data_IF_693431033176
#
_entry.id   IF_693431033176
#
_cell.length_a   1.000
_cell.length_b   1.000
_cell.length_c   1.000
_cell.angle_alpha   90.00
_cell.angle_beta   90.00
_cell.angle_gamma   90.00
#
_symmetry.space_group_name_H-M   'P 1'
#
loop_
_entity.id
_entity.type
_entity.pdbx_description
1 polymer ?
#
# COMPACT_ATOMS: atom_id res chain seq x y z
N UNK A 1 5.86 30.51 27.70
CA UNK A 1 4.69 29.31 27.79
C UNK A 1 3.64 28.77 26.51
N UNK A 2 3.08 29.53 25.96
CA UNK A 2 2.03 29.40 24.56
C UNK A 2 2.98 28.65 23.78
N UNK A 3 4.49 29.18 23.56
CA UNK A 3 5.15 28.32 22.35
C UNK A 3 5.61 26.85 22.93
N UNK A 4 5.40 26.75 24.56
CA UNK A 4 5.79 25.18 25.19
C UNK A 4 4.62 24.19 24.92
N UNK A 5 3.76 25.08 25.07
CA UNK A 5 2.25 24.47 24.38
C UNK A 5 1.66 23.88 23.82
N UNK A 6 2.32 25.04 22.53
CA UNK A 6 2.33 25.12 21.31
C UNK A 6 2.99 23.63 21.11
N UNK A 7 3.86 23.65 20.64
CA UNK A 7 5.34 22.22 20.76
C UNK A 7 4.78 21.05 21.39
N UNK A 8 3.61 20.94 22.69
CA UNK A 8 3.47 19.81 23.45
C UNK A 8 2.35 18.97 22.35
N UNK A 9 1.39 20.02 22.15
CA UNK A 9 0.23 19.98 20.98
C UNK A 9 0.80 19.37 20.09
N UNK A 10 1.45 20.34 19.35
CA UNK A 10 1.84 19.43 17.97
C UNK A 10 2.53 18.01 17.84
N UNK A 11 3.26 17.48 19.06
CA UNK A 11 4.03 16.55 19.05
C UNK A 11 3.05 15.50 19.55
N UNK A 12 2.41 15.67 20.34
CA UNK A 12 1.28 14.82 20.62
C UNK A 12 0.17 14.52 19.88
N UNK A 13 -0.11 15.33 18.52
CA UNK A 13 -0.52 14.61 17.57
C UNK A 13 0.51 13.85 16.43
N UNK A 14 1.37 14.04 16.25
CA UNK A 14 2.54 13.56 15.46
C UNK A 14 2.34 11.99 16.54
N UNK A 15 2.75 11.65 17.66
CA UNK A 15 2.76 10.58 18.36
C UNK A 15 1.12 9.66 18.06
N UNK A 16 0.18 10.50 18.13
CA UNK A 16 -1.06 9.62 17.60
C UNK A 16 -1.42 9.30 16.21
N UNK A 17 -0.62 10.11 15.20
CA UNK A 17 -0.96 9.34 14.18
C UNK A 17 0.52 8.26 13.85
N UNK A 18 1.43 8.29 14.77
CA UNK A 18 2.72 7.56 14.11
C UNK A 18 2.28 5.75 14.79
N UNK A 19 1.13 5.50 15.71
CA UNK A 19 0.87 4.50 16.23
C UNK A 19 0.98 3.34 15.17
N UNK A 20 0.27 3.28 14.28
CA UNK A 20 0.40 2.75 12.65
C UNK A 20 2.10 1.78 12.66
N UNK A 21 3.03 2.88 12.33
CA UNK A 21 3.99 2.44 12.00
C UNK A 21 4.61 1.49 13.24
N UNK A 22 4.14 1.97 14.37
CA UNK A 22 5.21 0.76 15.92
C UNK A 22 4.57 -0.37 15.34
N UNK A 23 3.32 -0.72 15.29
CA UNK A 23 2.46 -1.86 15.22
C UNK A 23 3.28 -2.48 13.68
N UNK A 24 3.41 -2.13 12.67
CA UNK A 24 4.12 -2.43 11.59
C UNK A 24 5.72 -2.86 11.99
N UNK A 25 6.63 -2.09 12.84
CA UNK A 25 7.93 -2.25 12.90
C UNK A 25 7.91 -3.44 13.84
N UNK A 26 6.84 -3.73 14.92
CA UNK A 26 7.15 -4.58 15.83
C UNK A 26 6.59 -5.59 15.14
N UNK A 27 6.06 -6.31 13.80
CA UNK A 27 5.67 -6.93 13.05
C UNK A 27 7.42 -7.36 12.64
N UNK A 28 7.95 -6.59 11.85
CA UNK A 28 9.46 -6.63 11.14
C UNK A 28 10.24 -7.26 11.78
N UNK A 29 10.59 -6.76 13.29
CA UNK A 29 11.60 -6.72 14.03
C UNK A 29 11.29 -8.51 14.48
N UNK A 30 10.30 -8.54 14.32
CA UNK A 30 9.82 -10.53 14.94
C UNK A 30 9.90 -11.14 13.85
N UNK A 31 9.86 -10.76 13.07
CA UNK A 31 9.24 -11.36 11.25
C UNK A 31 9.82 -13.19 11.50
N UNK A 32 11.16 -13.34 11.84
CA UNK A 32 11.38 -14.44 11.07
C UNK A 32 10.57 -15.57 12.68
N UNK A 33 10.58 -15.21 14.10
CA UNK A 33 9.94 -15.83 14.58
C UNK A 33 8.83 -16.20 14.22
N UNK A 34 7.82 -14.99 13.58
CA UNK A 34 6.23 -15.31 13.34
C UNK A 34 6.11 -16.13 12.11
N UNK A 35 7.22 -15.82 11.21
CA UNK A 35 7.59 -17.35 9.95
C UNK A 35 7.41 -18.65 10.44
N UNK A 36 8.67 -18.66 11.68
CA UNK A 36 8.94 -20.15 11.69
C UNK A 36 7.85 -20.59 12.73
N UNK A 37 7.42 -20.02 13.70
CA UNK A 37 6.15 -20.58 14.80
C UNK A 37 4.84 -19.86 14.31
N UNK A 38 4.66 -18.87 13.80
CA UNK A 38 3.01 -18.84 14.20
C UNK A 38 2.99 -18.89 12.26
N UNK A 39 3.31 -18.69 11.48
CA UNK A 39 2.73 -18.59 9.78
C UNK A 39 2.06 -20.04 9.64
N UNK A 40 0.95 -20.17 9.57
CA UNK A 40 0.24 -21.52 8.36
C UNK A 40 0.70 -21.88 7.24
N UNK A 41 1.49 -21.05 6.50
CA UNK A 41 2.18 -21.69 5.44
C UNK A 41 3.66 -21.62 5.61
N UNK A 42 3.89 -21.93 6.42
CA UNK A 42 5.59 -21.93 6.52
C UNK A 42 6.56 -23.62 6.01
N UNK A 43 5.17 -24.51 5.19
CA UNK A 43 5.54 -25.74 4.68
C UNK A 43 5.39 -25.48 3.35
N UNK A 44 5.09 -24.29 2.53
CA UNK A 44 4.86 -23.90 1.49
C UNK A 44 5.81 -22.55 1.11
N UNK A 45 6.86 -22.98 1.05
CA UNK A 45 7.83 -21.45 0.59
C UNK A 45 7.94 -21.07 -0.51
N UNK A 46 6.83 -21.62 -1.57
CA UNK A 46 6.57 -20.86 -2.57
C UNK A 46 6.04 -20.09 -2.69
N UNK A 47 5.05 -20.05 -1.64
CA UNK A 47 4.02 -18.73 -1.19
C UNK A 47 4.77 -17.65 -1.29
N UNK A 48 6.20 -17.98 -0.71
CA UNK A 48 6.54 -16.65 -0.33
C UNK A 48 5.96 -15.78 1.37
N UNK A 49 5.37 -16.56 1.94
CA UNK A 49 4.52 -15.73 3.16
C UNK A 49 5.32 -15.47 4.21
N UNK A 50 5.97 -15.35 4.81
CA UNK A 50 6.82 -15.12 5.71
C UNK A 50 6.55 -14.38 6.44
N UNK A 51 5.65 -15.16 6.79
CA UNK A 51 4.47 -14.63 8.10
C UNK A 51 3.33 -13.61 8.11
N UNK A 52 3.08 -13.19 6.74
CA UNK A 52 2.25 -12.10 6.04
C UNK A 52 0.92 -12.46 6.62
N UNK A 53 0.80 -13.93 6.74
CA UNK A 53 -0.96 -14.34 6.72
C UNK A 53 -1.18 -13.82 8.17
N UNK A 54 -0.21 -14.25 9.23
CA UNK A 54 -0.58 -13.64 10.70
C UNK A 54 -0.71 -11.91 10.81
N UNK A 55 -0.26 -11.09 9.97
CA UNK A 55 -0.64 -9.45 9.85
C UNK A 55 -1.58 -9.52 9.17
N UNK A 56 -2.08 -9.72 8.19
CA UNK A 56 -3.64 -9.72 7.53
C UNK A 56 -4.19 -10.32 8.52
N UNK A 57 -4.21 -11.10 8.89
CA UNK A 57 -5.60 -11.62 10.39
C UNK A 57 -5.52 -10.45 11.32
N UNK A 58 -4.50 -10.16 11.93
CA UNK A 58 -4.78 -9.28 12.84
C UNK A 58 -4.94 -8.24 12.62
N UNK A 59 -4.97 -7.39 11.29
CA UNK A 59 -5.45 -6.48 10.72
C UNK A 59 -6.94 -6.56 10.57
N UNK A 60 -7.06 -7.90 10.08
CA UNK A 60 -9.22 -7.70 9.61
C UNK A 60 -9.62 -7.77 11.12
N UNK A 61 -8.53 -8.46 12.00
CA UNK A 61 -9.48 -8.25 13.34
C UNK A 61 -9.71 -7.51 13.85
N UNK A 62 -8.77 -6.00 13.86
CA UNK A 62 -8.75 -5.09 14.57
C UNK A 62 -9.89 -4.04 13.67
N UNK A 63 -10.28 -4.55 12.33
CA UNK A 63 -10.98 -3.27 11.34
C UNK A 63 -12.46 -4.14 11.66
N UNK A 64 -12.59 -5.52 11.79
CA UNK A 64 -13.92 -6.18 12.48
C UNK A 64 -14.34 -5.43 13.64
N UNK A 65 -13.39 -4.87 15.03
CA UNK A 65 -13.34 -4.17 16.12
C UNK A 65 -14.01 -3.07 15.39
N UNK A 66 -13.32 -2.47 14.78
CA UNK A 66 -13.63 -0.84 14.51
C UNK A 66 -15.23 -0.78 14.07
N UNK A 67 -15.11 -1.66 12.91
CA UNK A 67 -16.29 -1.95 12.33
C UNK A 67 -17.91 -1.96 13.26
N UNK A 68 -17.72 -2.32 14.54
CA UNK A 68 -18.73 -2.51 15.59
C UNK A 68 -18.72 -0.79 16.63
N UNK A 69 -17.55 -0.39 16.48
CA UNK A 69 -17.57 1.10 17.22
C UNK A 69 -18.40 2.20 15.84
N UNK A 70 -19.20 2.45 16.75
CA UNK A 70 -20.32 3.40 15.92
C UNK A 70 -19.41 4.61 16.15
N UNK A 71 -18.11 5.16 16.46
CA UNK A 71 -17.45 6.20 16.47
C UNK A 71 -16.86 5.76 14.82
N UNK A 72 -16.49 4.52 14.17
CA UNK A 72 -15.41 4.05 13.13
C UNK A 72 -16.36 4.12 12.22
N UNK A 73 -18.08 4.35 12.07
CA UNK A 73 -18.90 4.01 11.09
C UNK A 73 -18.87 6.06 10.44
N UNK A 74 -18.61 6.66 11.64
CA UNK A 74 -18.69 8.24 11.12
C UNK A 74 -17.30 8.61 10.43
N UNK A 75 -15.85 7.70 10.81
CA UNK A 75 -14.59 7.88 10.18
C UNK A 75 -15.14 7.73 9.04
N UNK A 76 -15.18 6.65 8.87
CA UNK A 76 -15.56 6.25 7.01
C UNK A 76 -16.30 6.60 6.43
N UNK A 77 -17.35 7.76 6.96
CA UNK A 77 -18.15 8.75 5.62
C UNK A 77 -17.61 9.87 5.58
N UNK A 78 -16.49 10.40 6.53
CA UNK A 78 -16.12 11.42 6.56
C UNK A 78 -14.53 11.04 5.27
N UNK A 79 -13.92 9.95 5.84
CA UNK A 79 -12.81 9.33 4.16
C UNK A 79 -13.92 9.65 3.16
N UNK A 80 -15.09 8.24 2.58
CA UNK A 80 -15.57 8.34 1.25
C UNK A 80 -16.08 9.82 0.82
N UNK A 81 -16.50 11.12 1.97
CA UNK A 81 -16.73 12.19 1.87
C UNK A 81 -15.23 13.15 0.86
N UNK A 82 -14.46 13.09 1.84
CA UNK A 82 -13.24 13.67 1.21
C UNK A 82 -12.87 12.85 -0.14
N UNK A 83 -12.69 11.75 -0.60
CA UNK A 83 -12.42 10.74 -1.64
C UNK A 83 -13.67 11.30 -2.82
N UNK A 84 -14.56 11.28 -2.45
CA UNK A 84 -15.85 12.06 -3.85
C UNK A 84 -15.23 13.40 -3.95
N UNK A 85 -14.47 14.15 -3.19
CA UNK A 85 -14.20 15.41 -3.48
C UNK A 85 -12.36 15.49 -4.30
N UNK A 86 -12.25 14.83 -4.21
CA UNK A 86 -10.63 14.64 -5.04
C UNK A 86 -11.06 14.89 -6.89
N UNK A 87 -11.43 16.32 -6.80
CA UNK A 87 -11.37 17.04 -8.08
C UNK A 87 -9.67 17.44 -8.72
N UNK A 88 -8.71 16.42 -8.46
CA UNK A 88 -7.40 16.68 -8.65
C UNK A 88 -7.53 15.80 -10.23
N UNK A 89 -7.61 16.26 -11.40
CA UNK A 89 -7.43 15.44 -12.47
C UNK A 89 -5.94 16.14 -12.35
N UNK A 90 -4.98 14.98 -12.54
CA UNK A 90 -3.50 15.18 -13.37
C UNK A 90 -4.02 15.47 -15.19
N UNK A 91 -4.23 16.50 -15.90
CA UNK A 91 -3.91 16.61 -17.48
C UNK A 91 -2.79 15.94 -17.65
N UNK A 92 -2.72 15.42 -18.46
CA UNK A 92 -0.93 14.64 -18.94
C UNK A 92 -0.46 15.71 -19.78
N UNK A 93 0.04 16.50 -19.56
CA UNK A 93 0.96 17.33 -20.13
C UNK A 93 1.90 16.55 -21.54
N UNK A 94 0.84 16.51 -22.85
CA UNK A 94 1.56 15.91 -23.61
C UNK A 94 2.65 16.26 -24.10
N UNK A 95 4.20 15.60 -23.56
CA UNK A 95 5.47 15.30 -24.05
C UNK A 95 5.69 15.47 -25.50
N UNK A 96 6.07 16.24 -25.87
CA UNK A 96 6.27 16.35 -27.53
C UNK A 96 7.44 15.58 -27.85
N UNK A 97 7.67 14.34 -27.78
CA UNK A 97 8.79 13.77 -28.01
C UNK A 97 9.46 14.07 -29.44
N UNK A 98 10.35 14.59 -29.49
CA UNK A 98 11.28 15.24 -30.81
C UNK A 98 12.13 14.19 -30.92
N UNK A 99 11.37 13.44 -31.86
CA UNK A 99 12.14 11.82 -32.54
C UNK A 99 14.02 12.17 -32.96
N UNK A 100 14.53 11.28 -32.47
CA UNK A 100 15.91 11.48 -32.01
C UNK A 100 15.96 10.35 -33.90
N UNK A 101 16.78 10.65 -34.20
CA UNK A 101 17.23 10.50 -35.98
C UNK A 101 18.30 9.38 -35.44
N UNK A 102 17.78 8.14 -34.92
CA UNK A 102 19.06 7.23 -35.28
C UNK A 102 19.42 7.02 -36.68
N UNK A 103 20.37 6.99 -37.23
CA UNK A 103 20.72 6.44 -38.34
C UNK A 103 20.43 4.61 -38.76
N UNK A 104 20.72 4.00 -39.68
CA UNK A 104 19.71 3.08 -39.73
C UNK A 104 20.35 1.50 -39.54
N UNK A 105 19.80 1.35 -37.95
CA UNK A 105 19.82 -0.37 -37.41
C UNK A 105 19.20 -1.09 -37.81
N UNK A 106 19.17 -1.94 -38.51
CA UNK A 106 18.75 -3.04 -38.68
C UNK A 106 18.07 -3.35 -37.74
N UNK A 107 17.41 -3.02 -36.54
CA UNK A 107 16.60 -4.48 -36.18
C UNK A 107 15.13 -4.80 -36.40
N UNK A 108 15.22 -5.98 -36.98
CA UNK A 108 14.21 -6.79 -37.16
C UNK A 108 13.32 -6.54 -35.40
N UNK A 109 12.30 -5.09 -35.29
CA UNK A 109 11.90 -5.28 -34.62
C UNK A 109 10.26 -6.10 -35.12
N UNK A 110 10.17 -6.95 -34.54
CA UNK A 110 8.97 -7.36 -34.46
C UNK A 110 7.79 -6.51 -33.40
N UNK A 111 6.75 -5.79 -34.11
CA UNK A 111 6.02 -5.07 -33.47
C UNK A 111 5.09 -5.78 -32.48
N UNK A 112 5.62 -5.28 -30.96
CA UNK A 112 4.81 -5.91 -30.01
C UNK A 112 3.77 -5.41 -29.76
N UNK A 113 2.24 -6.11 -30.49
CA UNK A 113 1.24 -5.53 -29.80
C UNK A 113 0.95 -5.53 -28.51
N UNK A 114 0.86 -4.36 -27.99
CA UNK A 114 0.30 -3.61 -26.41
C UNK A 114 -0.88 -4.45 -25.99
N UNK A 115 -1.57 -5.41 -26.83
CA UNK A 115 -2.78 -6.50 -26.35
C UNK A 115 -2.21 -7.05 -25.83
N UNK A 116 -1.02 -7.74 -26.01
CA UNK A 116 -0.61 -9.14 -25.01
C UNK A 116 0.32 -9.16 -23.85
N UNK A 117 0.24 -7.71 -23.49
CA UNK A 117 0.90 -7.43 -21.76
C UNK A 117 -0.12 -7.86 -20.79
N UNK A 118 -1.51 -7.76 -21.25
CA UNK A 118 -2.13 -8.40 -20.35
C UNK A 118 -3.41 -9.61 -20.49
N UNK A 119 -2.98 -10.75 -20.61
CA UNK A 119 -3.43 -12.25 -20.65
C UNK A 119 -3.24 -12.90 -18.97
N UNK A 120 -3.98 -13.05 -18.43
CA UNK A 120 -4.09 -14.17 -17.39
C UNK A 120 -3.60 -15.38 -18.30
N UNK A 121 -2.70 -16.01 -17.42
CA UNK A 121 -2.48 -17.50 -17.87
C UNK A 121 -3.57 -18.55 -17.88
N UNK A 122 -3.99 -19.28 -18.78
CA UNK A 122 -4.96 -20.43 -18.93
C UNK A 122 -4.46 -21.33 -17.76
N UNK A 123 -5.45 -21.58 -17.49
CA UNK A 123 -5.54 -22.89 -16.48
C UNK A 123 -5.07 -24.22 -17.40
N UNK A 124 -3.97 -24.43 -17.34
CA UNK A 124 -3.88 -26.08 -17.70
C UNK A 124 -4.65 -27.46 -17.34
#
# INVERSE_FOLDING_TARGET
MKKMLLYFLTISLLVQASWGYVVIGAFYVNKDYIAKYLCENRDKPQLHCNGNCVLMKKIRKAQEKEKQNPTAKLKAEVYDFINSYSLFSFTPASVEIKSIQLGPVFTKYHSIDSNRLFRPPIAA
#
